data_IF_013732540535
#
_entry.id   IF_013732540535
#
_cell.length_a   1.000
_cell.length_b   1.000
_cell.length_c   1.000
_cell.angle_alpha   90.00
_cell.angle_beta   90.00
_cell.angle_gamma   90.00
#
_symmetry.space_group_name_H-M   'P 1'
#
loop_
_entity.id
_entity.type
_entity.pdbx_description
1 polymer ?
#
# COMPACT_ATOMS: atom_id res chain seq x y z
N UNK A 1 13.12 20.87 37.09
CA UNK A 1 12.50 21.47 36.22
C UNK A 1 12.81 20.42 34.64
N UNK A 2 11.53 19.49 35.06
CA UNK A 2 11.94 18.75 33.40
C UNK A 2 12.16 19.58 32.37
N UNK A 3 13.30 19.59 31.31
CA UNK A 3 13.13 20.26 30.34
C UNK A 3 12.45 19.22 29.14
N UNK A 4 11.24 20.07 28.93
CA UNK A 4 10.29 19.32 28.37
C UNK A 4 11.07 18.74 26.59
N UNK A 5 10.95 17.53 26.54
CA UNK A 5 11.41 17.85 25.33
C UNK A 5 11.08 18.24 23.76
N UNK A 6 12.09 18.66 23.02
CA UNK A 6 11.80 19.36 21.96
C UNK A 6 10.16 19.00 20.83
N UNK A 7 9.56 19.50 20.08
CA UNK A 7 8.57 19.05 19.47
C UNK A 7 9.43 18.28 18.24
N UNK A 8 8.83 16.92 18.39
CA UNK A 8 9.11 15.98 17.17
C UNK A 8 8.72 16.53 15.97
N UNK A 9 9.65 16.06 14.59
CA UNK A 9 9.44 16.48 13.39
C UNK A 9 8.06 15.72 12.71
N UNK A 10 8.12 14.42 13.23
CA UNK A 10 7.07 13.76 12.93
C UNK A 10 6.18 12.95 14.24
N UNK A 11 4.93 13.20 14.16
CA UNK A 11 4.08 12.62 15.36
C UNK A 11 3.85 10.87 15.40
N UNK A 12 3.76 10.41 16.71
CA UNK A 12 4.17 8.86 16.81
C UNK A 12 2.98 8.25 15.95
N UNK A 13 1.85 8.96 16.00
CA UNK A 13 0.54 8.31 15.58
C UNK A 13 0.84 8.41 13.90
N UNK A 14 1.65 9.23 13.36
CA UNK A 14 1.76 9.76 11.99
C UNK A 14 2.91 8.31 11.77
N UNK A 15 4.17 8.19 12.57
CA UNK A 15 4.86 7.23 12.47
C UNK A 15 4.36 5.65 12.20
N UNK A 16 3.68 5.50 13.48
CA UNK A 16 2.66 3.46 13.28
C UNK A 16 2.17 3.87 12.16
N UNK A 17 1.37 4.66 11.99
CA UNK A 17 -0.12 4.78 10.53
C UNK A 17 1.30 4.28 9.78
N UNK A 18 2.34 5.23 9.37
CA UNK A 18 3.38 5.12 8.02
C UNK A 18 3.40 3.40 7.76
N UNK A 19 4.35 3.17 8.95
CA UNK A 19 4.85 1.65 8.60
C UNK A 19 3.93 0.33 8.87
N UNK A 20 2.84 0.47 9.41
CA UNK A 20 1.74 -0.21 8.87
C UNK A 20 1.52 -0.29 7.82
N UNK A 21 1.07 0.96 7.25
CA UNK A 21 0.96 0.68 6.03
C UNK A 21 1.87 0.32 5.18
N UNK A 22 2.82 0.74 5.25
CA UNK A 22 4.27 0.01 4.48
C UNK A 22 3.85 -1.39 4.69
N UNK A 23 4.20 -1.86 5.92
CA UNK A 23 4.14 -3.52 6.43
C UNK A 23 3.16 -4.37 5.64
N UNK A 24 1.63 -3.84 5.72
CA UNK A 24 0.23 -3.95 4.83
C UNK A 24 0.20 -4.53 3.70
N UNK A 25 0.96 -3.50 3.08
CA UNK A 25 0.91 -3.26 1.49
C UNK A 25 2.16 -3.84 0.71
N UNK A 26 3.54 -4.33 1.42
CA UNK A 26 4.28 -4.82 1.27
C UNK A 26 3.78 -6.71 1.39
N UNK A 27 2.83 -7.02 2.31
CA UNK A 27 2.38 -8.01 2.78
C UNK A 27 1.51 -8.67 1.37
N UNK A 28 0.88 -7.65 1.22
CA UNK A 28 -0.24 -7.75 0.08
C UNK A 28 0.64 -8.31 -1.35
N UNK A 29 1.67 -7.03 -1.71
CA UNK A 29 2.00 -7.38 -2.14
C UNK A 29 3.06 -8.80 -2.84
N UNK A 30 3.43 -9.26 -1.36
CA UNK A 30 3.66 -10.58 -1.57
C UNK A 30 3.23 -11.96 -1.91
N UNK A 31 1.89 -11.62 -1.11
CA UNK A 31 0.67 -12.55 -1.57
C UNK A 31 0.77 -12.84 -2.99
N UNK A 32 0.73 -11.87 -3.45
CA UNK A 32 0.26 -11.47 -5.17
C UNK A 32 1.41 -12.12 -5.95
N UNK A 33 2.90 -11.87 -5.57
CA UNK A 33 3.91 -12.23 -6.27
C UNK A 33 3.92 -13.94 -5.43
N UNK A 34 3.60 -14.52 -4.52
CA UNK A 34 3.39 -15.87 -4.53
C UNK A 34 2.36 -16.15 -5.43
N UNK A 35 1.49 -15.65 -5.41
CA UNK A 35 0.30 -16.46 -6.26
C UNK A 35 0.82 -16.58 -7.46
N UNK A 36 1.17 -15.72 -8.04
CA UNK A 36 1.57 -15.46 -9.72
C UNK A 36 2.84 -15.90 -10.55
N UNK A 37 3.87 -15.61 -9.60
CA UNK A 37 5.60 -15.41 -9.80
C UNK A 37 5.84 -16.72 -9.35
N UNK A 38 6.23 -16.81 -7.73
CA UNK A 38 6.73 -18.03 -6.96
C UNK A 38 6.19 -19.06 -6.89
N UNK A 39 4.50 -19.14 -6.27
CA UNK A 39 4.46 -21.03 -6.27
C UNK A 39 3.77 -20.96 -7.26
N UNK A 40 3.21 -19.78 -8.17
CA UNK A 40 2.28 -20.52 -9.90
C UNK A 40 1.37 -21.34 -9.54
N UNK A 41 0.44 -21.22 -8.71
CA UNK A 41 -1.01 -22.27 -8.56
C UNK A 41 -0.90 -23.19 -8.82
N UNK A 42 -1.21 -23.45 -10.74
CA UNK A 42 -1.37 -23.51 -11.90
C UNK A 42 -0.32 -24.70 -11.67
N UNK A 43 0.85 -25.12 -11.77
CA UNK A 43 2.08 -25.96 -11.82
C UNK A 43 2.28 -26.99 -10.69
N UNK A 44 1.42 -26.10 -9.38
CA UNK A 44 1.61 -27.07 -8.15
C UNK A 44 0.86 -28.36 -8.46
N UNK A 45 -0.17 -28.69 -8.91
CA UNK A 45 -0.81 -29.82 -9.23
C UNK A 45 0.12 -30.88 -10.34
N UNK A 46 0.71 -30.62 -11.38
CA UNK A 46 1.53 -31.44 -11.73
C UNK A 46 2.85 -31.86 -11.32
N UNK A 47 4.13 -30.58 -10.26
CA UNK A 47 4.81 -30.92 -9.97
C UNK A 47 4.39 -32.30 -8.71
N UNK A 48 3.13 -32.03 -8.17
CA UNK A 48 2.95 -32.95 -6.86
C UNK A 48 2.99 -33.83 -7.83
N UNK A 49 1.96 -34.53 -8.59
CA UNK A 49 1.72 -35.53 -9.41
C UNK A 49 3.31 -36.17 -9.98
N UNK A 50 4.30 -35.41 -10.59
CA UNK A 50 5.47 -36.13 -10.73
C UNK A 50 6.70 -36.82 -9.63
N UNK A 51 6.44 -35.73 -8.69
CA UNK A 51 6.83 -36.38 -7.41
C UNK A 51 6.24 -37.68 -6.40
N UNK A 52 4.99 -37.51 -6.72
CA UNK A 52 4.63 -39.09 -6.07
C UNK A 52 4.47 -40.10 -7.32
N UNK A 53 4.55 -39.82 -8.59
CA UNK A 53 4.52 -41.18 -9.43
C UNK A 53 6.06 -41.44 -9.21
N UNK A 54 7.02 -40.86 -8.77
CA UNK A 54 8.43 -41.67 -8.64
C UNK A 54 8.58 -42.52 -7.23
N UNK A 55 7.34 -42.44 -6.87
CA UNK A 55 7.21 -42.87 -5.17
C UNK A 55 6.19 -44.30 -5.24
N UNK A 56 6.11 -44.67 -6.59
CA UNK A 56 4.87 -45.56 -6.82
C UNK A 56 3.29 -45.00 -6.89
N UNK A 57 3.19 -43.84 -6.63
CA UNK A 57 1.61 -43.41 -6.06
C UNK A 57 1.63 -42.36 -6.96
N UNK A 58 -0.13 -43.06 -7.64
CA UNK A 58 -0.52 -42.89 -8.82
C UNK A 58 -1.99 -41.38 -7.93
N UNK A 59 -1.72 -40.14 -8.46
CA UNK A 59 -2.41 -38.95 -7.83
C UNK A 59 -3.46 -38.70 -9.42
N UNK A 60 -4.70 -38.94 -8.70
CA UNK A 60 -5.74 -38.38 -10.11
C UNK A 60 -5.71 -36.71 -9.90
N UNK A 61 -6.78 -36.45 -11.25
CA UNK A 61 -6.22 -35.18 -11.45
C UNK A 61 -7.12 -34.47 -10.56
N UNK A 62 -8.00 -34.89 -10.10
CA UNK A 62 -8.98 -34.28 -9.33
C UNK A 62 -8.36 -34.18 -7.89
N UNK A 63 -7.34 -34.81 -6.90
CA UNK A 63 -6.89 -34.19 -6.13
C UNK A 63 -5.44 -33.56 -6.52
N UNK A 64 -4.93 -33.52 -7.45
CA UNK A 64 -4.44 -32.71 -8.10
C UNK A 64 -5.06 -31.11 -8.29
N UNK A 65 -6.09 -31.33 -8.39
CA UNK A 65 -7.06 -29.71 -8.43
C UNK A 65 -7.24 -29.59 -7.20
N UNK A 66 -7.50 -30.41 -6.34
CA UNK A 66 -8.16 -30.02 -4.80
C UNK A 66 -7.34 -29.56 -4.17
N UNK A 67 -5.53 -29.80 -4.19
CA UNK A 67 -4.58 -29.17 -3.81
C UNK A 67 -4.15 -28.01 -4.44
N UNK A 68 -4.19 -27.56 -5.65
CA UNK A 68 -4.14 -26.27 -5.90
C UNK A 68 -4.89 -25.29 -5.47
N UNK A 69 -6.40 -26.11 -5.31
CA UNK A 69 -7.38 -24.85 -5.04
C UNK A 69 -7.41 -24.91 -2.95
N UNK A 70 -6.38 -25.67 -2.58
CA UNK A 70 -6.29 -25.39 -0.99
C UNK A 70 -5.14 -24.22 -1.09
N UNK A 71 -4.17 -24.61 -1.88
CA UNK A 71 -2.88 -23.74 -1.41
C UNK A 71 -3.26 -22.09 -1.93
N UNK A 72 -4.03 -22.47 -3.12
CA UNK A 72 -5.05 -20.83 -3.99
C UNK A 72 -5.66 -20.12 -2.77
N UNK A 73 -6.16 -21.19 -2.20
CA UNK A 73 -7.26 -20.30 -1.42
C UNK A 73 -6.41 -19.80 -0.20
N UNK A 74 -5.69 -20.58 0.67
CA UNK A 74 -4.86 -20.11 1.81
C UNK A 74 -4.07 -18.95 1.50
N UNK A 75 -3.66 -18.23 0.40
CA UNK A 75 -2.82 -17.38 0.11
C UNK A 75 -3.55 -16.07 -0.57
N UNK A 76 -5.16 -16.79 -0.65
CA UNK A 76 -6.09 -15.25 -0.52
C UNK A 76 -6.56 -15.23 0.14
N UNK A 77 -7.19 -16.09 1.56
CA UNK A 77 -7.83 -15.71 2.90
C UNK A 77 -6.89 -14.46 3.91
N UNK A 78 -5.29 -14.50 3.34
CA UNK A 78 -4.27 -13.90 3.41
C UNK A 78 -4.19 -12.46 3.11
N UNK A 79 -4.25 -12.30 1.76
CA UNK A 79 -4.29 -11.14 1.13
C UNK A 79 -5.81 -10.64 0.74
N UNK A 80 -7.27 -11.02 1.62
CA UNK A 80 -8.37 -10.80 2.07
C UNK A 80 -8.12 -10.02 3.26
N UNK A 81 -7.55 -10.89 4.26
CA UNK A 81 -7.54 -10.29 5.88
C UNK A 81 -6.53 -8.99 5.71
N UNK A 82 -5.28 -9.75 4.78
CA UNK A 82 -4.62 -8.08 4.88
C UNK A 82 -5.48 -6.78 4.30
N UNK A 83 -5.98 -6.98 3.25
CA UNK A 83 -6.71 -5.85 2.57
C UNK A 83 -7.81 -5.63 3.34
N UNK A 84 -8.58 -6.24 4.19
CA UNK A 84 -9.32 -5.43 5.38
C UNK A 84 -8.61 -4.75 6.29
N UNK A 85 -7.69 -5.24 7.05
CA UNK A 85 -6.69 -4.09 7.54
C UNK A 85 -6.66 -3.20 7.12
N UNK A 86 -5.59 -3.07 5.86
CA UNK A 86 -5.78 -1.57 4.72
C UNK A 86 -6.66 -0.73 5.05
N UNK A 87 -8.29 -1.67 4.66
CA UNK A 87 -9.25 -0.68 4.84
C UNK A 87 -9.13 -0.28 6.03
N UNK A 88 -9.40 -0.93 7.15
CA UNK A 88 -9.50 0.03 8.72
C UNK A 88 -8.04 1.15 8.49
N UNK A 89 -7.05 0.83 8.12
CA UNK A 89 -5.82 1.66 8.77
C UNK A 89 -6.47 2.91 7.40
N UNK A 90 -7.22 2.85 6.55
CA UNK A 90 -7.34 4.09 5.64
C UNK A 90 -8.92 4.65 6.33
N UNK A 91 -9.34 4.12 6.56
CA UNK A 91 -10.75 4.37 7.45
C UNK A 91 -10.40 5.66 8.77
N UNK A 92 -9.50 5.05 9.12
CA UNK A 92 -8.55 5.36 10.86
C UNK A 92 -8.11 6.88 10.30
N UNK A 93 -7.55 6.99 9.15
CA UNK A 93 -6.49 7.76 8.47
C UNK A 93 -7.59 9.27 8.17
N UNK A 94 -8.71 8.80 7.52
CA UNK A 94 -10.09 9.47 7.08
C UNK A 94 -10.53 10.16 8.40
N UNK A 95 -10.76 9.29 9.61
CA UNK A 95 -11.48 9.74 10.46
C UNK A 95 -10.61 10.96 11.15
N UNK A 96 -9.33 10.31 11.50
CA UNK A 96 -8.39 11.25 11.78
C UNK A 96 -7.96 12.57 11.12
N UNK A 97 -8.08 12.91 9.89
CA UNK A 97 -8.20 13.76 8.99
C UNK A 97 -9.72 15.06 9.55
N UNK A 98 -10.51 14.64 9.65
CA UNK A 98 -11.76 14.77 9.94
C UNK A 98 -11.39 15.60 11.18
N UNK A 99 -11.03 14.95 12.31
CA UNK A 99 -11.25 15.24 13.82
C UNK A 99 -9.78 16.26 14.03
N UNK A 100 -9.30 16.23 12.91
CA UNK A 100 -8.10 17.36 12.83
C UNK A 100 -8.69 19.12 13.11
N UNK A 101 -7.86 20.14 13.72
CA UNK A 101 -8.77 21.83 13.71
C UNK A 101 -8.47 22.49 12.25
N UNK A 102 -9.57 22.94 11.54
CA UNK A 102 -9.42 23.43 10.52
C UNK A 102 -8.21 23.78 9.72
N UNK A 103 -7.51 24.40 10.64
CA UNK A 103 -6.00 24.45 9.89
C UNK A 103 -4.73 24.02 9.69
N UNK A 104 -5.15 22.73 10.17
CA UNK A 104 -4.32 21.16 10.04
C UNK A 104 -4.62 20.56 8.89
N UNK A 105 -6.37 20.75 8.65
CA UNK A 105 -6.69 19.72 7.56
C UNK A 105 -5.80 19.38 5.92
N UNK A 106 -5.79 18.63 5.65
CA UNK A 106 -4.66 18.31 4.09
C UNK A 106 -5.34 19.66 2.76
N UNK A 107 -6.44 19.83 3.07
CA UNK A 107 -7.48 20.43 1.96
C UNK A 107 -6.46 22.15 1.97
N UNK A 108 -6.55 23.09 3.42
CA UNK A 108 -5.91 23.93 3.87
C UNK A 108 -4.34 23.81 3.58
N UNK A 109 -4.14 22.71 4.20
CA UNK A 109 -2.58 22.55 3.20
C UNK A 109 -2.25 22.79 2.21
N UNK A 110 -3.06 22.28 1.48
CA UNK A 110 -2.94 22.12 -0.20
C UNK A 110 -3.42 23.28 -0.76
N UNK A 111 -4.23 23.76 -0.64
CA UNK A 111 -4.46 25.32 -0.40
C UNK A 111 -3.49 26.19 -0.52
N UNK A 112 -3.10 26.33 1.05
CA UNK A 112 -1.91 27.18 1.62
C UNK A 112 -0.09 26.55 0.61
N UNK A 113 -0.26 25.29 0.23
CA UNK A 113 1.25 25.44 -0.30
C UNK A 113 0.76 25.86 -1.66
N UNK A 114 -0.02 25.27 -2.39
CA UNK A 114 -0.40 26.17 -3.78
C UNK A 114 -0.59 27.25 -3.76
N UNK A 115 -1.14 28.36 -2.73
CA UNK A 115 -0.81 29.68 -2.84
C UNK A 115 0.19 30.01 -2.68
N UNK A 116 1.37 29.76 -1.63
CA UNK A 116 2.56 29.65 -1.23
C UNK A 116 3.76 29.54 -2.59
N UNK A 117 3.37 28.40 -3.45
CA UNK A 117 4.05 28.69 -5.12
C UNK A 117 3.48 28.94 -6.37
N UNK A 118 2.45 29.68 -5.84
CA UNK A 118 2.02 30.55 -6.74
C UNK A 118 2.39 32.00 -6.51
N UNK A 119 2.76 32.29 -5.15
CA UNK A 119 3.89 33.39 -4.93
C UNK A 119 5.60 33.42 -4.88
N UNK A 120 5.59 32.36 -4.61
CA UNK A 120 7.82 32.60 -5.14
C UNK A 120 7.70 32.26 -6.70
N UNK A 121 7.12 32.09 -7.45
CA UNK A 121 7.52 31.99 -8.54
C UNK A 121 8.50 30.64 -8.59
N UNK A 122 8.49 30.08 -9.70
CA UNK A 122 8.12 28.48 -10.09
C UNK A 122 10.22 28.26 -10.35
N UNK A 123 11.18 29.06 -9.78
CA UNK A 123 12.21 29.86 -10.09
C UNK A 123 13.59 28.98 -9.21
N UNK A 124 13.16 27.87 -8.53
CA UNK A 124 14.12 26.94 -7.72
C UNK A 124 13.62 25.32 -7.69
N UNK A 125 14.65 24.64 -8.26
CA UNK A 125 14.89 23.40 -8.36
C UNK A 125 14.05 22.36 -6.65
N UNK A 126 14.32 23.17 -5.98
CA UNK A 126 13.97 22.78 -4.48
C UNK A 126 12.20 22.89 -4.45
N UNK A 127 11.84 24.27 -5.42
CA UNK A 127 10.15 24.26 -5.05
C UNK A 127 9.53 23.29 -5.89
N UNK A 128 9.91 22.97 -6.80
CA UNK A 128 9.56 21.42 -8.02
C UNK A 128 9.47 20.44 -7.43
N UNK A 129 10.87 20.18 -6.26
CA UNK A 129 10.76 18.82 -6.09
C UNK A 129 10.01 19.21 -4.75
N UNK A 130 9.47 19.81 -4.02
CA UNK A 130 8.49 20.01 -2.55
C UNK A 130 7.16 19.39 -3.50
N UNK A 131 6.68 20.32 -4.26
CA UNK A 131 5.30 19.96 -4.81
C UNK A 131 5.08 18.85 -5.84
N UNK A 132 5.96 18.20 -6.20
CA UNK A 132 5.90 16.66 -6.74
C UNK A 132 5.67 15.78 -5.54
N UNK A 133 6.95 15.75 -4.92
CA UNK A 133 6.34 15.25 -3.40
C UNK A 133 5.03 15.08 -2.30
N UNK A 134 4.52 16.44 -2.91
CA UNK A 134 2.74 16.69 -2.57
C UNK A 134 2.18 16.09 -3.57
N UNK A 135 1.95 16.03 -4.37
CA UNK A 135 1.46 15.22 -5.50
C UNK A 135 1.36 13.71 -5.02
N UNK A 136 3.34 13.07 -5.28
CA UNK A 136 2.85 11.94 -4.44
C UNK A 136 1.89 11.15 -3.28
N UNK A 137 2.15 12.01 -2.49
CA UNK A 137 0.88 11.51 -1.69
C UNK A 137 -0.92 11.88 -1.88
N UNK A 138 -0.75 12.73 -2.99
CA UNK A 138 -2.35 12.67 -3.16
C UNK A 138 -2.87 11.29 -4.54
N UNK A 139 -1.90 11.06 -5.55
CA UNK A 139 -1.51 9.95 -6.27
C UNK A 139 -1.47 8.59 -5.27
N UNK A 140 -0.88 8.81 -3.84
CA UNK A 140 -0.88 7.23 -3.46
C UNK A 140 -2.17 7.51 -2.73
N UNK A 141 -3.14 8.30 -1.94
CA UNK A 141 -3.99 8.37 -1.37
C UNK A 141 -5.74 7.40 -2.29
N UNK A 142 -5.12 8.54 -3.33
CA UNK A 142 -5.95 8.02 -4.71
C UNK A 142 -6.18 6.52 -5.38
N UNK A 143 -4.81 5.84 -5.59
CA UNK A 143 -4.67 4.39 -5.54
C UNK A 143 -4.97 3.54 -4.76
N UNK A 144 -4.51 3.92 -3.12
CA UNK A 144 -5.23 3.32 -2.24
C UNK A 144 -6.78 3.27 -2.40
N UNK A 145 -7.37 4.38 -2.04
CA UNK A 145 -8.91 4.21 -2.26
C UNK A 145 -9.10 3.43 -3.57
N UNK A 146 -9.16 3.43 -4.72
CA UNK A 146 -9.28 2.92 -5.60
C UNK A 146 -9.09 0.94 -5.56
N UNK A 147 -7.75 0.97 -5.21
CA UNK A 147 -7.11 -0.66 -4.76
C UNK A 147 -8.26 -1.13 -3.61
N UNK A 148 -8.63 -0.57 -2.45
CA UNK A 148 -9.69 -0.65 -1.10
C UNK A 148 -10.60 -0.84 -1.40
N UNK A 149 -11.57 0.01 -2.51
CA UNK A 149 -12.82 0.06 -2.60
C UNK A 149 -13.15 -1.47 -3.75
N UNK A 150 -12.53 -1.74 -4.87
CA UNK A 150 -12.20 -2.69 -5.83
C UNK A 150 -12.06 -3.87 -5.12
N UNK A 151 -11.35 -3.88 -3.72
CA UNK A 151 -10.70 -5.24 -3.01
C UNK A 151 -12.49 -5.47 -2.58
N UNK A 152 -12.93 -4.74 -1.69
CA UNK A 152 -13.97 -4.77 -1.15
C UNK A 152 -15.34 -5.12 -2.44
N UNK A 153 -15.73 -4.38 -2.77
CA UNK A 153 -16.17 -4.94 -4.05
C UNK A 153 -16.34 -6.74 -4.48
N UNK A 154 -14.92 -6.95 -4.34
CA UNK A 154 -14.68 -8.91 -5.02
C UNK A 154 -15.01 -9.54 -3.71
N UNK A 155 -14.39 -8.79 -2.70
CA UNK A 155 -14.78 -9.61 -1.14
C UNK A 155 -16.09 -10.17 -1.42
N UNK A 156 -17.15 -9.13 -1.42
CA UNK A 156 -18.68 -8.94 -1.15
C UNK A 156 -19.17 -9.68 -2.46
N UNK A 157 -18.85 -9.90 -3.15
CA UNK A 157 -19.29 -10.09 -4.80
C UNK A 157 -20.69 -10.79 -4.84
N UNK A 158 -19.81 -12.02 -4.37
CA UNK A 158 -20.86 -13.35 -4.07
C UNK A 158 -22.31 -13.17 -3.18
N UNK A 159 -21.99 -12.21 -2.11
CA UNK A 159 -23.06 -11.99 -1.04
C UNK A 159 -24.00 -10.95 -1.76
N UNK A 160 -23.96 -9.80 -2.72
CA UNK A 160 -24.65 -9.03 -3.13
C UNK A 160 -24.91 -9.15 -4.59
N UNK A 161 -26.14 -9.02 -4.90
CA UNK A 161 -26.47 -8.82 -6.35
C UNK A 161 -25.82 -8.05 -7.23
N UNK A 162 -25.97 -6.87 -6.71
CA UNK A 162 -25.06 -5.37 -7.84
C UNK A 162 -23.38 -5.24 -7.74
N UNK A 163 -22.60 -6.19 -6.71
CA UNK A 163 -21.10 -5.86 -6.73
C UNK A 163 -20.93 -7.13 -7.68
N UNK A 164 -21.78 -8.25 -7.71
CA UNK A 164 -21.42 -9.65 -8.07
C UNK A 164 -21.38 -8.68 -10.12
N UNK A 165 -22.77 -8.05 -10.48
CA UNK A 165 -22.92 -7.42 -12.09
C UNK A 165 -21.51 -6.91 -12.40
N UNK A 166 -20.41 -5.66 -11.00
CA UNK A 166 -19.86 -5.19 -11.62
C UNK A 166 -18.15 -5.93 -11.20
N UNK A 167 -18.41 -6.74 -10.68
CA UNK A 167 -17.09 -8.19 -10.40
C UNK A 167 -16.36 -7.69 -11.47
N UNK A 168 -16.32 -8.05 -12.63
CA UNK A 168 -15.17 -8.61 -13.48
C UNK A 168 -14.68 -6.99 -13.49
N UNK A 169 -15.57 -5.54 -13.78
CA UNK A 169 -15.03 -4.81 -13.94
C UNK A 169 -14.21 -3.99 -12.67
N UNK A 170 -14.15 -4.28 -11.66
CA UNK A 170 -13.53 -3.80 -10.55
C UNK A 170 -12.16 -4.84 -10.72
N UNK A 171 -12.46 -6.05 -11.05
CA UNK A 171 -11.36 -7.07 -11.17
C UNK A 171 -10.07 -6.46 -11.97
N UNK A 172 -10.27 -6.40 -12.82
CA UNK A 172 -9.47 -5.48 -14.28
C UNK A 172 -8.87 -4.09 -13.22
N UNK A 173 -9.77 -3.29 -13.31
CA UNK A 173 -9.15 -1.91 -12.06
C UNK A 173 -8.18 -2.12 -11.21
N UNK A 174 -8.65 -3.29 -10.09
CA UNK A 174 -7.54 -3.93 -9.13
C UNK A 174 -6.43 -4.57 -9.53
N UNK A 175 -6.40 -5.20 -11.01
CA UNK A 175 -5.49 -6.04 -11.70
C UNK A 175 -4.31 -4.39 -12.12
N UNK A 176 -5.04 -3.81 -12.51
CA UNK A 176 -4.35 -2.83 -13.04
C UNK A 176 -4.02 -1.51 -12.44
N UNK A 177 -4.47 -1.53 -11.02
CA UNK A 177 -3.77 -0.53 -9.81
C UNK A 177 -3.28 -1.01 -9.28
N UNK A 178 -3.02 -2.42 -8.90
CA UNK A 178 -1.76 -3.18 -8.53
C UNK A 178 -0.41 -2.67 -8.81
N UNK A 179 -0.60 -2.64 -10.37
CA UNK A 179 0.91 -2.12 -11.10
C UNK A 179 0.93 -1.19 -10.60
N UNK A 180 -0.29 -0.16 -11.01
CA UNK A 180 0.21 1.31 -10.47
C UNK A 180 1.27 1.67 -9.19
N UNK A 181 0.31 0.67 -7.87
CA UNK A 181 0.83 0.76 -6.71
C UNK A 181 2.31 0.32 -6.73
N UNK A 182 3.04 -0.94 -7.36
CA UNK A 182 4.02 -1.46 -7.85
C UNK A 182 4.92 -0.32 -8.11
N UNK A 183 4.54 0.62 -9.52
CA UNK A 183 5.61 1.46 -9.58
C UNK A 183 5.79 2.83 -8.35
N UNK A 184 4.62 2.79 -7.86
CA UNK A 184 4.82 3.87 -7.04
C UNK A 184 5.44 3.76 -5.99
N UNK A 185 5.40 2.44 -5.84
CA UNK A 185 6.15 1.81 -4.23
C UNK A 185 7.72 1.85 -4.68
N UNK A 186 7.89 1.04 -6.10
CA UNK A 186 9.68 1.17 -6.45
C UNK A 186 9.73 3.11 -6.56
N UNK A 187 9.08 3.94 -7.22
CA UNK A 187 9.63 5.00 -7.32
C UNK A 187 9.99 6.36 -6.27
N UNK A 188 9.36 5.57 -5.11
CA UNK A 188 9.13 5.81 -3.76
C UNK A 188 10.28 5.46 -2.87
N UNK A 189 10.82 4.48 -3.11
CA UNK A 189 11.96 3.84 -2.12
C UNK A 189 13.01 4.21 -2.65
N UNK A 190 13.14 4.26 -4.20
CA UNK A 190 14.10 4.76 -5.06
C UNK A 190 14.59 6.14 -4.74
N UNK A 191 13.07 7.15 -4.83
CA UNK A 191 13.48 8.48 -4.33
C UNK A 191 13.89 9.04 -2.52
N UNK A 192 13.50 8.01 -1.87
CA UNK A 192 13.88 8.14 -0.53
C UNK A 192 15.21 7.37 0.04
N UNK A 193 16.09 6.09 -1.04
CA UNK A 193 17.34 5.97 -0.79
C UNK A 193 18.09 6.91 -1.51
N UNK A 194 17.73 7.51 -2.88
CA UNK A 194 18.78 8.50 -3.13
C UNK A 194 18.77 9.58 -2.18
N UNK A 195 17.78 10.17 -1.71
CA UNK A 195 17.42 11.78 -0.66
C UNK A 195 18.00 11.63 0.11
N UNK A 196 18.20 10.14 1.06
CA UNK A 196 18.85 9.69 2.05
C UNK A 196 20.80 9.74 1.74
N UNK A 197 21.10 9.42 0.41
CA UNK A 197 22.29 9.47 0.22
C UNK A 197 22.95 10.71 0.03
N UNK A 198 22.27 11.29 -0.44
CA UNK A 198 22.47 12.46 -1.48
C UNK A 198 22.58 14.02 -0.62
N UNK A 199 21.41 14.30 -0.61
CA UNK A 199 20.86 15.76 0.24
C UNK A 199 20.06 15.74 1.54
N UNK A 200 19.39 14.99 1.59
CA UNK A 200 18.71 14.64 3.25
C UNK A 200 19.01 13.54 4.10
N UNK A 201 20.32 13.42 4.54
CA UNK A 201 20.74 12.69 5.38
C UNK A 201 19.55 11.91 6.56
N UNK A 202 19.42 11.27 7.01
CA UNK A 202 19.14 10.75 8.36
C UNK A 202 16.61 10.69 7.74
N UNK A 203 16.69 11.15 6.82
CA UNK A 203 14.80 11.02 6.52
C UNK A 203 14.45 9.69 6.99
N UNK A 204 15.17 8.49 6.90
CA UNK A 204 14.45 7.35 7.27
C UNK A 204 14.63 7.30 9.02
N UNK A 205 15.52 7.91 8.82
CA UNK A 205 16.34 7.55 11.05
C UNK A 205 14.89 8.75 11.41
N UNK A 206 14.44 9.80 10.89
CA UNK A 206 13.59 10.78 11.45
C UNK A 206 12.02 10.10 11.00
N UNK A 207 11.75 9.35 10.60
CA UNK A 207 10.29 8.56 10.14
C UNK A 207 10.26 7.82 11.34
N UNK A 208 11.25 7.20 11.95
CA UNK A 208 11.52 5.82 12.83
C UNK A 208 11.30 6.46 14.46
N UNK A 209 12.08 7.23 14.52
CA UNK A 209 12.43 8.30 15.56
C UNK A 209 11.90 10.02 15.99
N UNK A 210 11.21 10.33 14.80
CA UNK A 210 10.36 11.72 14.96
C UNK A 210 10.87 12.53 14.82
N UNK A 211 12.29 12.49 14.39
CA UNK A 211 12.99 14.06 14.37
C UNK A 211 12.91 14.85 14.97
N UNK A 212 13.71 15.68 15.27
CA UNK A 212 13.90 16.80 15.73
C UNK A 212 13.82 17.67 15.19
N UNK A 213 12.58 18.74 15.50
CA UNK A 213 12.75 20.02 14.85
C UNK A 213 13.46 20.88 15.42
N UNK A 214 14.29 21.26 14.28
CA UNK A 214 15.48 22.40 14.39
C UNK A 214 14.87 23.52 14.22
N UNK A 215 14.91 24.68 15.30
CA UNK A 215 13.82 25.78 15.35
C UNK A 215 14.92 26.92 14.38
#
# INVERSE_FOLDING_TARGET
>A
MAASSPPKLYSLALRLWHWSNAAVISGLLTTILFLFVIIKTKEVGPIFQEMLAKDGLEVTQQQARALRKVVSNRIWDWHITLGLILTGLLVFRVVLEWLQPASQRFSTRLRNARAHYQRKGADTRDARHSVLVKWSYLVFYLLLVVMVSTGLVLVYADDVAFLHVIEHTCKEIHEVTMYLVIAFVVAHVVGVVWAEVTRNRGIVSDMINGGNRVE
#
